data_IF_720729290725
#
_entry.id   IF_720729290725
#
_cell.length_a   1.000
_cell.length_b   1.000
_cell.length_c   1.000
_cell.angle_alpha   90.00
_cell.angle_beta   90.00
_cell.angle_gamma   90.00
#
_symmetry.space_group_name_H-M   'P 1'
#
loop_
_entity.id
_entity.type
_entity.pdbx_description
1 polymer ?
#
# COMPACT_ATOMS: atom_id res chain seq x y z
N UNK A 1 -16.50 -7.78 -0.70
CA UNK A 1 -15.55 -7.41 0.24
C UNK A 1 -14.04 -7.19 0.23
N UNK A 2 -13.14 -6.56 0.29
CA UNK A 2 -11.48 -6.53 -0.19
C UNK A 2 -11.03 -7.24 1.26
N UNK A 3 -9.93 -8.09 1.08
CA UNK A 3 -9.01 -8.49 2.13
C UNK A 3 -7.71 -8.24 1.23
N UNK A 4 -7.08 -7.69 2.17
CA UNK A 4 -5.55 -7.29 2.37
C UNK A 4 -4.34 -7.78 2.56
N UNK A 5 -3.46 -8.84 2.57
CA UNK A 5 -2.50 -9.40 3.06
C UNK A 5 -1.39 -8.89 2.76
N UNK A 6 -0.62 -9.01 4.11
CA UNK A 6 0.61 -8.40 4.30
C UNK A 6 1.66 -9.37 4.32
N UNK A 7 1.69 -10.14 3.31
CA UNK A 7 2.53 -11.42 3.14
C UNK A 7 2.73 -11.54 1.99
N UNK A 8 4.26 -11.62 1.52
CA UNK A 8 4.69 -12.25 0.23
C UNK A 8 4.33 -13.13 -0.68
N UNK A 9 3.60 -13.13 -1.82
CA UNK A 9 3.42 -14.57 -2.27
C UNK A 9 4.17 -15.85 -2.40
N UNK A 10 5.45 -15.89 -1.92
CA UNK A 10 6.61 -16.80 -1.56
C UNK A 10 7.49 -16.86 -3.27
N UNK A 11 7.92 -18.06 -3.41
CA UNK A 11 8.25 -18.27 -4.54
C UNK A 11 7.20 -18.66 -5.59
N UNK A 12 7.28 -18.36 -6.70
CA UNK A 12 6.21 -18.83 -8.07
C UNK A 12 5.51 -19.59 -7.89
N UNK A 13 6.11 -20.99 -7.59
CA UNK A 13 5.53 -22.29 -7.45
C UNK A 13 4.48 -22.68 -6.05
N UNK A 14 5.10 -21.44 -4.99
CA UNK A 14 4.34 -21.44 -3.72
C UNK A 14 3.16 -20.30 -3.52
N UNK A 15 2.84 -19.97 -5.12
CA UNK A 15 2.36 -19.01 -5.04
C UNK A 15 0.54 -18.55 -5.16
N UNK A 16 0.59 -19.95 -5.65
CA UNK A 16 -1.25 -20.24 -6.23
C UNK A 16 -1.36 -21.12 -5.11
N UNK A 17 -0.58 -21.88 -3.85
CA UNK A 17 -0.99 -22.31 -2.69
C UNK A 17 -1.33 -21.37 -1.76
N UNK A 18 -0.76 -20.14 -1.52
CA UNK A 18 -0.90 -18.80 -0.81
C UNK A 18 -2.10 -18.37 -1.05
N UNK A 19 -2.52 -18.30 -2.32
CA UNK A 19 -4.18 -17.97 -2.63
C UNK A 19 -5.23 -18.55 -2.32
N UNK A 20 -4.90 -20.01 -2.20
CA UNK A 20 -6.05 -21.12 -1.94
C UNK A 20 -5.57 -21.29 -0.27
N UNK A 21 -4.68 -21.17 0.03
CA UNK A 21 -5.20 -20.94 1.85
C UNK A 21 -5.44 -19.87 2.18
N UNK A 22 -5.00 -18.79 1.78
CA UNK A 22 -5.92 -17.91 1.94
C UNK A 22 -7.70 -17.42 1.99
N UNK A 23 -7.94 -18.23 1.11
CA UNK A 23 -9.59 -18.44 0.66
C UNK A 23 -10.21 -19.52 1.38
N UNK A 24 -9.42 -20.32 1.92
CA UNK A 24 -10.01 -21.88 2.57
C UNK A 24 -10.53 -20.77 4.23
N UNK A 25 -9.23 -19.82 4.53
CA UNK A 25 -9.38 -19.29 5.40
C UNK A 25 -9.97 -18.13 5.99
N UNK A 26 -10.46 -17.82 5.08
CA UNK A 26 -11.48 -16.68 4.78
C UNK A 26 -13.16 -17.17 4.47
N UNK A 27 -13.24 -17.90 3.93
CA UNK A 27 -14.60 -18.80 3.79
C UNK A 27 -15.44 -18.37 4.45
N UNK A 28 -17.05 -18.22 3.96
CA UNK A 28 -17.99 -17.44 4.63
C UNK A 28 -17.74 -16.14 5.36
N UNK A 29 -16.27 -15.34 5.62
CA UNK A 29 -16.51 -14.34 5.88
C UNK A 29 -17.08 -12.94 5.17
N UNK A 30 -17.21 -12.94 3.87
CA UNK A 30 -17.54 -12.04 2.52
C UNK A 30 -16.53 -11.51 2.00
N UNK A 31 -15.29 -12.29 1.70
CA UNK A 31 -14.45 -11.58 1.07
C UNK A 31 -14.36 -12.14 -0.26
N UNK A 32 -14.43 -11.05 -1.27
CA UNK A 32 -14.87 -11.66 -2.76
C UNK A 32 -12.95 -11.43 -3.45
N UNK A 33 -12.10 -10.78 -2.82
CA UNK A 33 -10.76 -10.26 -3.26
C UNK A 33 -9.99 -10.67 -2.24
N UNK A 34 -8.85 -11.42 -2.11
CA UNK A 34 -7.76 -11.38 -1.81
C UNK A 34 -6.65 -10.52 -2.46
N UNK A 35 -6.03 -10.05 -1.66
CA UNK A 35 -4.73 -9.04 -2.42
C UNK A 35 -3.40 -9.50 -1.30
N UNK A 36 -2.42 -9.74 -2.33
CA UNK A 36 -1.16 -10.21 -1.66
C UNK A 36 -0.17 -9.03 -1.60
N UNK A 37 0.59 -9.07 -0.48
CA UNK A 37 1.73 -7.43 -0.69
C UNK A 37 2.99 -8.29 -1.54
N UNK A 38 3.19 -7.28 -2.77
CA UNK A 38 4.60 -7.39 -3.12
C UNK A 38 5.64 -7.26 -2.60
N UNK A 39 6.85 -6.72 -2.67
CA UNK A 39 8.67 -6.20 -2.22
C UNK A 39 7.75 -5.01 -2.32
N UNK A 40 8.48 -4.65 -0.79
CA UNK A 40 8.06 -2.76 -0.60
C UNK A 40 8.54 -2.42 -1.10
N UNK A 41 8.65 -1.25 -1.70
CA UNK A 41 8.93 -0.41 -2.81
C UNK A 41 10.11 -0.97 -3.39
N UNK A 42 9.72 -1.62 -4.22
CA UNK A 42 10.42 -2.35 -5.22
C UNK A 42 10.60 -1.58 -6.51
N UNK A 43 11.93 -2.04 -6.99
CA UNK A 43 12.12 -1.49 -8.23
C UNK A 43 13.17 -1.69 -9.16
N UNK A 44 13.11 -1.16 -10.31
CA UNK A 44 14.35 -2.06 -11.26
C UNK A 44 14.35 -4.10 -11.53
N UNK A 45 15.25 -4.38 -11.32
CA UNK A 45 15.53 -5.61 -11.49
C UNK A 45 14.14 -6.94 -9.82
N UNK A 46 14.22 -6.03 -8.80
CA UNK A 46 13.90 -6.26 -7.77
C UNK A 46 12.07 -6.95 -8.46
N UNK A 47 11.54 -6.07 -9.17
CA UNK A 47 10.23 -6.32 -9.79
C UNK A 47 9.89 -7.15 -10.50
N UNK A 48 11.52 -7.21 -11.51
CA UNK A 48 11.17 -8.26 -12.90
C UNK A 48 11.30 -9.85 -12.11
N UNK A 49 12.20 -9.69 -11.00
CA UNK A 49 12.76 -11.02 -10.38
C UNK A 49 11.03 -11.69 -9.97
N UNK A 50 10.49 -10.61 -9.14
CA UNK A 50 8.76 -10.73 -8.80
C UNK A 50 7.74 -11.37 -9.88
N UNK A 51 7.82 -10.52 -10.93
CA UNK A 51 6.81 -10.92 -11.82
C UNK A 51 6.14 -12.45 -12.18
N UNK A 52 7.02 -13.53 -11.98
CA UNK A 52 6.15 -14.93 -12.11
C UNK A 52 5.66 -15.39 -11.02
N UNK A 53 6.03 -15.41 -9.88
CA UNK A 53 5.25 -15.16 -8.71
C UNK A 53 3.83 -14.25 -8.91
N UNK A 54 3.92 -12.83 -8.96
CA UNK A 54 2.75 -12.16 -9.26
C UNK A 54 1.87 -12.69 -10.49
N UNK A 55 2.16 -13.53 -11.49
CA UNK A 55 1.44 -13.89 -12.80
C UNK A 55 0.66 -15.03 -11.80
N UNK A 56 1.67 -16.27 -11.53
CA UNK A 56 1.08 -17.28 -11.06
C UNK A 56 -0.14 -16.79 -9.56
N UNK A 57 0.11 -15.67 -8.81
CA UNK A 57 -0.80 -15.29 -7.89
C UNK A 57 -2.31 -15.00 -8.57
N UNK A 58 -2.73 -14.08 -9.85
CA UNK A 58 -3.31 -14.06 -10.55
C UNK A 58 -4.27 -15.13 -11.47
N UNK A 59 -3.13 -16.12 -11.86
CA UNK A 59 -3.78 -17.42 -12.35
C UNK A 59 -4.17 -18.19 -11.98
N UNK A 60 -4.42 -17.97 -9.98
CA UNK A 60 -4.81 -18.52 -8.75
C UNK A 60 -6.01 -17.67 -8.64
N UNK A 61 -6.51 -16.53 -9.35
CA UNK A 61 -7.65 -15.68 -8.81
C UNK A 61 -7.18 -15.15 -8.06
N UNK A 62 -5.98 -14.71 -7.28
CA UNK A 62 -5.49 -13.73 -6.49
C UNK A 62 -5.33 -12.54 -6.53
N UNK A 63 -4.95 -11.26 -6.47
CA UNK A 63 -4.60 -10.43 -6.85
C UNK A 63 -3.40 -9.12 -5.76
N UNK A 64 -2.56 -8.51 -6.41
CA UNK A 64 -1.61 -8.31 -5.77
C UNK A 64 -1.47 -6.88 -6.01
N UNK A 65 -1.15 -6.17 -4.51
CA UNK A 65 -0.82 -4.85 -4.26
C UNK A 65 0.97 -4.68 -3.97
N UNK A 66 1.16 -3.32 -4.13
CA UNK A 66 2.44 -2.84 -3.45
C UNK A 66 2.66 -1.11 -3.53
N UNK A 67 3.67 -0.90 -2.50
CA UNK A 67 3.68 0.53 -2.48
C UNK A 67 4.94 0.54 -3.29
N UNK A 68 5.45 1.59 -3.52
CA UNK A 68 5.77 2.40 -4.12
C UNK A 68 6.12 4.39 -4.42
N UNK A 69 7.40 4.57 -4.79
CA UNK A 69 7.61 5.90 -4.81
C UNK A 69 8.54 6.22 -5.79
N UNK A 70 8.83 5.23 -7.22
CA UNK A 70 9.37 5.15 -8.56
C UNK A 70 8.55 4.84 -9.19
N UNK A 71 8.31 5.35 -10.57
CA UNK A 71 7.59 5.15 -11.81
C UNK A 71 7.68 3.69 -12.61
N UNK A 72 8.87 3.13 -12.62
CA UNK A 72 9.38 1.78 -12.88
C UNK A 72 8.05 0.72 -12.53
N UNK A 73 7.56 0.87 -11.57
CA UNK A 73 6.50 -0.38 -11.48
C UNK A 73 4.86 -0.69 -12.67
N UNK A 74 4.91 0.70 -13.10
CA UNK A 74 3.83 0.75 -14.22
C UNK A 74 4.52 0.50 -15.20
N UNK A 75 5.86 1.09 -15.82
CA UNK A 75 6.53 0.01 -16.91
C UNK A 75 6.49 -1.41 -16.54
N UNK A 76 6.99 -2.13 -15.55
CA UNK A 76 7.34 -3.50 -15.84
C UNK A 76 6.32 -4.47 -15.46
N UNK A 77 5.17 -3.76 -14.40
CA UNK A 77 4.61 -5.00 -13.56
C UNK A 77 3.06 -4.16 -14.55
N UNK A 78 2.62 -3.15 -14.98
CA UNK A 78 1.14 -2.96 -15.51
C UNK A 78 0.14 -3.09 -14.76
N UNK A 79 -0.96 -4.14 -15.79
CA UNK A 79 -2.42 -4.50 -14.89
C UNK A 79 -1.69 -5.64 -13.50
N UNK A 80 -0.38 -6.11 -13.91
CA UNK A 80 -0.18 -7.49 -12.47
C UNK A 80 0.38 -6.13 -11.27
N UNK A 81 -0.22 -5.87 -11.46
CA UNK A 81 -0.53 -4.59 -9.85
C UNK A 81 -1.58 -4.09 -10.10
N UNK A 82 -2.34 -4.53 -9.43
CA UNK A 82 -3.88 -4.72 -9.09
C UNK A 82 -4.08 -3.20 -8.10
N UNK A 83 -3.92 -2.94 -6.93
CA UNK A 83 -3.49 -1.89 -6.42
C UNK A 83 -1.91 -1.20 -6.24
N UNK A 84 -1.77 -0.21 -6.97
CA UNK A 84 -0.49 0.38 -6.29
C UNK A 84 -1.04 1.43 -5.38
N UNK A 85 0.02 1.47 -4.05
CA UNK A 85 -0.04 2.29 -3.35
C UNK A 85 1.20 3.36 -2.89
N UNK A 86 1.05 4.75 -3.56
CA UNK A 86 1.54 5.65 -3.95
C UNK A 86 2.37 6.30 -2.78
N UNK A 87 3.44 6.50 -2.56
CA UNK A 87 4.13 7.31 -1.28
C UNK A 87 4.07 9.02 -1.86
N UNK A 88 4.17 9.05 -3.17
CA UNK A 88 4.41 10.74 -3.19
C UNK A 88 2.49 11.57 -2.91
N UNK A 89 2.68 12.86 -3.49
CA UNK A 89 1.30 13.49 -3.45
C UNK A 89 0.61 12.95 -4.28
N UNK A 90 -0.91 13.14 -4.19
CA UNK A 90 -1.75 13.00 -4.97
C UNK A 90 -1.76 13.44 -6.03
N UNK A 91 -1.46 12.72 -7.46
CA UNK A 91 -1.72 13.30 -8.82
C UNK A 91 -2.47 12.42 -9.71
N UNK A 92 -3.54 13.51 -10.68
CA UNK A 92 -4.82 13.42 -12.01
C UNK A 92 -3.99 12.18 -12.30
N UNK A 93 -3.18 12.64 -13.25
CA UNK A 93 -2.33 11.75 -14.57
C UNK A 93 -1.82 10.30 -13.84
N UNK A 94 -1.17 9.98 -12.61
CA UNK A 94 -1.27 8.68 -12.22
C UNK A 94 -2.04 8.23 -12.04
N UNK A 95 -3.51 8.58 -11.58
CA UNK A 95 -4.68 7.87 -11.52
C UNK A 95 -5.26 7.14 -12.71
N UNK A 96 -5.13 8.42 -13.16
CA UNK A 96 -5.89 7.96 -14.75
C UNK A 96 -4.67 6.62 -15.58
N UNK A 97 -3.27 6.85 -15.57
CA UNK A 97 -2.76 6.44 -15.84
C UNK A 97 -2.96 4.43 -15.57
N UNK A 98 -2.97 4.16 -13.62
CA UNK A 98 -3.74 3.05 -13.26
C UNK A 98 -4.85 2.79 -13.76
N UNK A 99 -5.74 3.51 -13.57
CA UNK A 99 -7.14 3.07 -14.47
C UNK A 99 -7.14 2.96 -15.88
N UNK A 100 -6.63 3.41 -16.59
CA UNK A 100 -6.14 3.04 -17.88
C UNK A 100 -5.51 1.57 -18.25
N UNK A 101 -5.30 0.63 -16.99
CA UNK A 101 -4.91 -0.78 -17.06
C UNK A 101 -5.73 -1.74 -16.67
N UNK A 102 -6.97 -0.70 -15.44
CA UNK A 102 -7.90 -1.99 -14.88
C UNK A 102 -7.63 -1.97 -13.48
N UNK A 103 -6.03 -1.32 -12.75
CA UNK A 103 -5.63 -1.11 -11.50
C UNK A 103 -6.16 0.38 -10.77
N UNK A 104 -6.46 -0.04 -9.81
CA UNK A 104 -6.97 0.88 -8.55
C UNK A 104 -5.06 1.15 -7.94
N UNK A 105 -5.65 2.74 -7.40
CA UNK A 105 -3.93 3.70 -6.49
C UNK A 105 -4.67 4.05 -5.48
N UNK A 106 -4.22 3.67 -4.49
CA UNK A 106 -3.80 4.65 -2.88
C UNK A 106 -3.10 5.71 -2.76
N UNK A 107 -3.21 6.10 -1.78
CA UNK A 107 -2.21 6.80 -1.09
C UNK A 107 -1.51 6.49 0.02
N UNK A 108 -0.15 6.38 0.31
CA UNK A 108 0.19 6.32 1.64
C UNK A 108 1.36 8.31 1.73
N UNK A 109 1.14 8.76 1.13
CA UNK A 109 1.51 10.43 1.12
C UNK A 109 2.14 10.59 2.71
N UNK A 110 3.06 11.31 3.44
CA UNK A 110 2.89 11.99 4.37
C UNK A 110 2.96 13.49 4.16
N UNK A 111 2.87 14.37 5.47
CA UNK A 111 1.88 13.27 6.73
C UNK A 111 0.48 12.86 6.75
N UNK A 112 0.78 11.41 6.91
CA UNK A 112 -0.53 10.63 6.91
C UNK A 112 -1.92 11.01 7.77
N UNK A 113 -1.32 10.67 8.75
CA UNK A 113 -2.20 11.39 10.51
C UNK A 113 -1.46 11.43 11.45
N UNK A 114 -2.21 12.48 12.39
CA UNK A 114 -1.69 13.11 13.08
C UNK A 114 -2.83 13.81 14.05
N UNK A 115 -2.57 14.49 15.12
CA UNK A 115 -3.16 15.28 16.11
C UNK A 115 -3.09 17.05 16.14
N UNK A 116 -1.75 17.46 15.57
CA UNK A 116 -1.10 18.38 15.70
C UNK A 116 -2.18 19.20 14.46
N UNK A 117 -2.21 18.55 13.25
CA UNK A 117 -2.76 19.32 11.98
C UNK A 117 -4.00 18.81 11.44
N UNK A 118 -4.97 18.48 12.05
CA UNK A 118 -5.80 17.67 11.64
C UNK A 118 -6.39 18.24 10.02
N UNK A 119 -6.40 19.56 9.70
CA UNK A 119 -6.98 20.53 8.83
C UNK A 119 -6.07 19.51 7.64
N UNK A 120 -4.55 19.81 7.43
CA UNK A 120 -3.71 18.88 6.72
C UNK A 120 -4.29 17.53 6.40
N UNK A 121 -4.37 16.68 7.82
CA UNK A 121 -4.47 15.46 7.46
C UNK A 121 -5.88 14.86 6.53
N UNK A 122 -7.44 16.00 7.02
CA UNK A 122 -8.47 15.73 6.13
C UNK A 122 -8.13 15.87 5.11
N UNK A 123 -7.09 17.03 4.40
CA UNK A 123 -6.93 17.15 3.09
C UNK A 123 -6.11 16.54 2.60
N UNK A 124 -5.08 15.39 2.95
CA UNK A 124 -4.12 14.36 2.23
C UNK A 124 -5.34 13.51 1.90
N UNK A 125 -6.09 13.11 2.86
CA UNK A 125 -6.86 11.97 3.43
C UNK A 125 -8.30 11.80 3.01
N UNK A 126 -8.38 13.15 2.64
CA UNK A 126 -9.91 13.37 1.56
C UNK A 126 -9.92 14.00 0.50
N UNK A 127 -9.85 15.44 0.79
CA UNK A 127 -9.95 16.31 -0.67
C UNK A 127 -8.95 16.12 -1.76
N UNK A 128 -7.77 15.97 -1.03
CA UNK A 128 -6.46 15.47 -2.03
C UNK A 128 -6.81 14.29 -3.22
N UNK A 129 -7.64 13.23 -2.18
CA UNK A 129 -7.49 11.59 -2.89
C UNK A 129 -8.91 11.91 -4.10
N UNK A 130 -9.89 12.62 -3.24
CA UNK A 130 -11.39 12.75 -4.11
C UNK A 130 -10.72 13.60 -5.32
N UNK A 131 -9.78 14.76 -5.41
CA UNK A 131 -9.66 15.31 -6.35
C UNK A 131 -8.96 14.61 -7.48
N UNK A 132 -8.09 13.95 -7.27
CA UNK A 132 -7.31 13.39 -7.93
C UNK A 132 -7.75 11.84 -8.76
N UNK A 133 -9.01 11.51 -8.11
CA UNK A 133 -9.70 10.15 -8.35
C UNK A 133 -8.71 9.29 -7.88
N UNK A 134 -8.60 9.36 -6.57
CA UNK A 134 -7.86 8.25 -5.95
C UNK A 134 -8.85 7.14 -5.49
N UNK A 135 -8.42 5.75 -5.14
CA UNK A 135 -9.46 5.00 -5.24
C UNK A 135 -9.10 4.89 -3.51
N UNK A 136 -8.02 5.44 -3.09
CA UNK A 136 -8.52 5.25 -1.28
C UNK A 136 -7.31 5.53 -0.94
N UNK A 137 -6.72 5.41 0.54
CA UNK A 137 -5.77 5.22 1.23
C UNK A 137 -5.39 4.23 2.01
N UNK A 138 -3.54 3.86 2.02
CA UNK A 138 -3.31 3.28 3.25
C UNK A 138 -2.37 4.10 4.10
N UNK A 139 -1.88 3.15 5.49
CA UNK A 139 -1.17 4.26 6.68
C UNK A 139 -0.22 3.35 6.83
N UNK A 140 0.81 3.79 6.67
CA UNK A 140 2.39 2.83 7.53
C UNK A 140 2.18 3.86 8.75
N UNK A 141 2.03 3.33 9.94
CA UNK A 141 1.60 1.89 10.40
C UNK A 141 0.31 2.51 11.69
N UNK A 142 -0.57 1.44 11.60
CA UNK A 142 -1.44 1.33 12.51
C UNK A 142 -0.57 1.81 14.32
N UNK A 143 0.58 1.16 14.24
CA UNK A 143 1.28 0.59 15.66
C UNK A 143 2.61 0.98 15.12
N UNK A 144 3.64 2.03 15.20
CA UNK A 144 4.69 1.86 15.23
C UNK A 144 5.84 2.82 15.99
N UNK A 145 6.43 1.51 16.98
CA UNK A 145 6.94 2.26 17.94
C UNK A 145 8.46 1.27 18.59
N UNK A 146 9.52 1.48 19.12
CA UNK A 146 10.09 0.87 19.59
C UNK A 146 10.32 0.74 21.38
N UNK A 147 9.54 -0.58 21.80
CA UNK A 147 8.86 -0.50 23.05
C UNK A 147 7.75 -0.32 23.23
N UNK A 148 6.74 -0.03 24.36
CA UNK A 148 5.81 -0.33 24.79
C UNK A 148 5.09 1.00 24.62
N UNK A 149 4.37 1.25 23.74
CA UNK A 149 3.91 2.34 22.73
C UNK A 149 3.02 2.97 23.92
N UNK A 150 1.75 2.18 24.48
CA UNK A 150 1.24 2.31 25.78
C UNK A 150 1.51 2.72 26.87
N UNK A 151 2.62 2.66 27.02
CA UNK A 151 3.68 3.15 27.99
C UNK A 151 4.33 4.13 28.13
N UNK A 152 4.45 4.99 26.82
CA UNK A 152 5.24 6.56 26.78
C UNK A 152 5.00 7.12 26.31
N UNK A 153 3.24 7.03 26.30
CA UNK A 153 2.42 8.17 26.22
C UNK A 153 2.82 9.62 25.95
N UNK A 154 3.84 10.19 26.85
CA UNK A 154 4.11 11.55 27.55
C UNK A 154 5.47 11.83 26.71
N UNK A 155 6.16 11.87 25.74
CA UNK A 155 7.43 11.92 25.65
C UNK A 155 7.63 11.41 24.02
N UNK A 156 6.86 10.35 23.56
CA UNK A 156 7.08 10.02 22.09
C UNK A 156 6.31 9.87 21.10
N UNK A 157 5.39 10.62 21.53
CA UNK A 157 4.05 10.78 20.35
C UNK A 157 4.52 11.32 19.24
N UNK A 158 5.23 12.35 19.54
CA UNK A 158 5.52 13.39 18.64
C UNK A 158 7.00 12.29 17.59
N UNK A 159 7.30 11.68 18.61
CA UNK A 159 8.31 10.65 17.60
C UNK A 159 7.97 9.87 16.60
N UNK A 160 6.74 9.19 16.70
CA UNK A 160 5.72 8.00 16.02
C UNK A 160 5.12 9.17 14.87
N UNK A 161 4.59 10.20 14.96
CA UNK A 161 3.48 10.15 14.07
C UNK A 161 4.17 11.55 13.11
N UNK A 162 5.05 12.18 13.73
CA UNK A 162 6.19 12.95 12.98
C UNK A 162 7.13 12.28 12.06
N UNK A 163 6.98 12.13 10.22
CA UNK A 163 8.29 11.40 9.65
C UNK A 163 9.23 12.54 10.00
N UNK A 164 10.76 11.87 9.66
CA UNK A 164 11.82 12.70 9.70
C UNK A 164 12.22 13.77 8.84
N UNK A 165 11.39 14.06 7.81
CA UNK A 165 10.69 15.90 7.11
C UNK A 165 10.50 16.80 7.94
N UNK A 166 9.22 16.30 8.78
CA UNK A 166 8.56 17.40 9.80
C UNK A 166 10.05 17.66 11.02
N UNK A 167 10.99 17.10 11.05
CA UNK A 167 11.67 17.51 12.25
C UNK A 167 12.59 18.34 11.50
N UNK A 168 13.12 18.14 10.26
CA UNK A 168 14.06 19.49 9.79
C UNK A 168 13.66 20.99 9.64
N UNK A 169 11.88 20.90 9.62
CA UNK A 169 11.43 22.34 9.59
C UNK A 169 11.13 22.93 10.98
N UNK A 170 11.39 21.90 12.25
CA UNK A 170 10.97 22.69 13.67
C UNK A 170 12.36 22.77 14.19
N UNK A 171 13.40 22.91 13.66
CA UNK A 171 14.59 23.48 13.86
C UNK A 171 15.38 24.48 13.27
#
# INVERSE_FOLDING_TARGET
DLLFINTPPGAPASAAGTVSGWRELTEGFGYDDIYLYGLDEAHGTQLRIQKPSWENVQKAGGKMYASAWKEDPFEVMGSRLNVLVWSGGCQPNKAKQWHSVGSKIFSYSNPQVGVEEPLLYRYNYGLALWKADYDGSMTFAYQYAYGHIWKTLTARISAIIVSPTQRQMAS
#
